data_IF_310901860663
#
_entry.id   IF_310901860663
#
_cell.length_a   1.000
_cell.length_b   1.000
_cell.length_c   1.000
_cell.angle_alpha   90.00
_cell.angle_beta   90.00
_cell.angle_gamma   90.00
#
_symmetry.space_group_name_H-M   'P 1'
#
loop_
_entity.id
_entity.type
_entity.pdbx_description
1 polymer ?
#
# COMPACT_ATOMS: atom_id res chain seq x y z
N UNK A 1 17.55 11.66 -10.90
CA UNK A 1 18.05 11.86 -9.63
C UNK A 1 17.93 10.73 -8.84
N UNK A 2 18.75 10.52 -7.90
CA UNK A 2 18.87 9.11 -6.88
C UNK A 2 18.02 9.58 -5.70
N UNK A 3 17.20 9.04 -5.30
CA UNK A 3 16.12 9.11 -4.18
C UNK A 3 16.76 7.64 -3.24
N UNK A 4 18.04 7.12 -3.39
CA UNK A 4 18.42 6.32 -1.86
C UNK A 4 18.39 6.95 -0.69
N UNK A 5 18.11 6.14 0.27
CA UNK A 5 17.72 6.77 1.31
C UNK A 5 16.33 7.62 2.08
N UNK A 6 15.71 7.74 0.82
CA UNK A 6 14.17 8.51 0.69
C UNK A 6 13.41 7.40 1.77
N UNK A 7 12.27 7.67 2.23
CA UNK A 7 11.06 7.01 2.51
C UNK A 7 10.21 7.10 1.27
N UNK A 8 9.46 5.72 0.78
CA UNK A 8 8.86 5.41 0.32
C UNK A 8 7.40 5.64 0.75
N UNK A 9 6.48 6.00 -0.13
CA UNK A 9 4.72 5.83 0.44
C UNK A 9 4.02 5.59 -0.74
N UNK A 10 2.66 5.08 -0.43
CA UNK A 10 1.53 4.73 -1.95
C UNK A 10 0.38 5.15 -1.36
N UNK A 11 -0.23 5.57 -2.04
CA UNK A 11 -1.80 6.16 -1.82
C UNK A 11 -2.47 5.43 -3.20
N UNK A 12 -3.58 4.68 -2.31
CA UNK A 12 -4.64 4.17 -3.14
C UNK A 12 -5.93 4.75 -3.38
N UNK A 13 -5.88 4.97 -4.53
CA UNK A 13 -7.37 6.64 -4.64
C UNK A 13 -8.07 6.05 -5.42
N UNK A 14 -9.69 6.13 -5.41
CA UNK A 14 -10.88 5.98 -5.84
C UNK A 14 -11.21 7.60 -6.73
N UNK A 15 -11.77 6.87 -8.07
CA UNK A 15 -12.02 8.33 -8.88
C UNK A 15 -13.09 8.44 -9.85
N UNK A 16 -14.22 8.67 -9.74
CA UNK A 16 -15.32 8.52 -10.26
C UNK A 16 -15.54 9.16 -11.31
N UNK A 17 -16.33 9.90 -12.86
CA UNK A 17 -16.25 10.51 -13.22
C UNK A 17 -16.85 11.95 -13.10
N UNK A 18 -17.98 12.29 -11.73
CA UNK A 18 -17.98 13.00 -11.12
C UNK A 18 -16.99 13.73 -10.52
N UNK A 19 -15.96 13.69 -10.43
CA UNK A 19 -14.35 14.09 -9.34
C UNK A 19 -14.66 14.13 -8.21
N UNK A 20 -15.61 12.93 -7.80
CA UNK A 20 -15.26 12.51 -6.29
C UNK A 20 -14.34 11.76 -6.52
N UNK A 21 -13.16 12.06 -5.60
CA UNK A 21 -12.16 11.59 -5.40
C UNK A 21 -11.65 11.44 -3.89
N UNK A 22 -11.50 10.00 -3.50
CA UNK A 22 -10.89 9.42 -1.96
C UNK A 22 -10.14 8.63 -1.98
N UNK A 23 -9.18 8.60 -1.07
CA UNK A 23 -8.11 8.19 -0.48
C UNK A 23 -8.50 6.77 0.31
N UNK A 24 -8.12 5.66 -0.04
CA UNK A 24 -8.76 4.10 0.33
C UNK A 24 -7.80 4.15 1.45
N UNK A 25 -6.53 3.76 1.43
CA UNK A 25 -5.54 3.74 2.42
C UNK A 25 -4.31 4.20 2.24
N UNK A 26 -3.41 4.38 2.78
CA UNK A 26 -2.06 5.19 2.75
C UNK A 26 -1.62 3.89 3.27
N UNK A 27 0.12 3.55 2.59
CA UNK A 27 0.73 2.59 2.75
C UNK A 27 2.18 3.03 3.10
N UNK A 28 3.00 2.40 3.74
CA UNK A 28 4.27 2.84 3.86
C UNK A 28 5.33 1.28 3.83
N UNK A 29 6.12 1.84 2.71
CA UNK A 29 7.13 0.36 2.27
C UNK A 29 8.52 0.79 3.59
N UNK A 30 8.62 -0.40 4.08
CA UNK A 30 10.01 -0.58 5.21
C UNK A 30 11.03 -0.73 4.78
N UNK A 31 11.59 -1.17 3.08
CA UNK A 31 12.78 -1.41 2.80
C UNK A 31 13.08 -0.48 2.12
N UNK A 32 14.23 -0.25 1.86
CA UNK A 32 14.84 0.72 1.49
C UNK A 32 14.83 1.39 0.09
N UNK A 33 14.37 2.23 -0.33
CA UNK A 33 14.34 2.63 -1.94
C UNK A 33 15.24 2.48 -2.97
N UNK A 34 14.95 1.58 -3.86
CA UNK A 34 15.23 0.99 -4.75
C UNK A 34 14.95 -0.97 -4.61
N UNK A 35 14.21 -1.22 -3.80
CA UNK A 35 13.39 -2.68 -3.33
C UNK A 35 11.99 -2.18 -4.20
N UNK A 36 11.93 -3.63 -5.00
CA UNK A 36 10.60 -3.31 -5.81
C UNK A 36 9.45 -3.16 -4.15
N UNK A 37 8.33 -2.36 -4.64
CA UNK A 37 7.16 -2.42 -3.41
C UNK A 37 6.52 -3.81 -3.46
N UNK A 38 6.28 -4.60 -4.49
CA UNK A 38 6.22 -5.69 -4.46
C UNK A 38 6.53 -6.52 -3.18
N UNK A 39 8.00 -6.40 -3.01
CA UNK A 39 8.75 -6.87 -2.13
C UNK A 39 9.29 -6.18 -1.10
N UNK A 40 8.89 -5.77 -0.78
CA UNK A 40 9.07 -4.32 0.52
C UNK A 40 8.04 -5.02 1.55
N UNK A 41 8.54 -5.55 2.70
CA UNK A 41 7.46 -5.14 4.06
C UNK A 41 7.03 -3.66 3.87
N UNK A 42 5.30 -3.96 4.19
CA UNK A 42 5.10 -2.46 3.79
C UNK A 42 3.49 -2.64 5.02
N UNK A 43 3.58 -1.37 5.57
CA UNK A 43 2.26 -1.48 6.82
C UNK A 43 1.10 0.09 6.12
N UNK A 44 -0.15 -0.69 7.12
CA UNK A 44 -1.18 0.40 6.53
C UNK A 44 -1.92 0.60 7.85
N UNK A 45 -1.98 1.83 7.86
CA UNK A 45 -1.86 3.01 7.06
C UNK A 45 -0.34 3.21 7.80
N UNK A 46 -0.06 4.30 6.93
CA UNK A 46 1.61 4.71 6.78
C UNK A 46 2.02 5.08 8.37
N UNK A 47 2.73 5.43 9.30
CA UNK A 47 2.91 4.94 10.82
C UNK A 47 3.54 5.77 10.66
N UNK A 48 4.57 6.93 9.39
CA UNK A 48 5.65 7.93 9.94
C UNK A 48 5.73 9.06 9.21
N UNK A 49 4.13 9.11 8.49
CA UNK A 49 3.92 10.77 8.10
C UNK A 49 3.51 11.20 9.18
N UNK A 50 3.61 12.40 9.12
CA UNK A 50 2.70 13.36 9.84
C UNK A 50 1.60 14.08 9.12
N UNK A 51 0.52 14.52 9.68
CA UNK A 51 -0.41 15.07 9.49
C UNK A 51 -0.38 15.71 8.14
N UNK A 52 0.56 16.84 8.35
CA UNK A 52 0.78 17.81 6.99
C UNK A 52 1.30 17.15 5.86
N UNK A 53 2.15 16.08 5.87
CA UNK A 53 2.81 15.10 4.78
C UNK A 53 1.71 14.44 4.41
N UNK A 54 0.79 13.81 4.98
CA UNK A 54 -0.32 12.81 4.29
C UNK A 54 -1.06 14.14 3.76
N UNK A 55 -1.55 14.91 3.99
CA UNK A 55 -2.13 16.15 3.12
C UNK A 55 -1.83 16.55 2.07
N UNK A 56 -0.50 16.71 2.08
CA UNK A 56 0.38 16.71 1.07
C UNK A 56 0.58 15.50 -0.25
N UNK A 57 0.61 14.34 0.34
CA UNK A 57 0.43 13.19 -0.63
C UNK A 57 -0.90 13.10 -1.43
N UNK A 58 -1.93 13.33 -0.23
CA UNK A 58 -3.37 13.23 -0.52
C UNK A 58 -4.09 14.20 -2.08
N UNK A 59 -3.30 15.64 -1.91
CA UNK A 59 -3.60 16.50 -2.64
C UNK A 59 -2.51 16.19 -3.67
N UNK A 60 -1.87 15.75 -3.44
CA UNK A 60 -0.77 15.28 -5.16
C UNK A 60 -1.31 13.98 -5.40
N UNK A 61 -2.05 13.28 -4.94
CA UNK A 61 -2.73 12.00 -5.65
C UNK A 61 -3.48 12.61 -6.44
N UNK A 62 -4.55 13.37 -5.80
CA UNK A 62 -5.76 13.99 -6.49
C UNK A 62 -5.46 14.89 -7.70
N UNK A 63 -4.67 15.41 -7.85
CA UNK A 63 -4.45 16.33 -8.97
C UNK A 63 -3.20 15.49 -9.70
N UNK A 64 -2.72 14.18 -9.79
CA UNK A 64 -2.12 13.27 -10.74
C UNK A 64 -3.12 12.54 -11.48
N UNK A 65 -4.08 12.08 -10.39
CA UNK A 65 -5.02 11.22 -10.98
C UNK A 65 -6.04 12.36 -12.13
N UNK A 66 -6.15 13.35 -11.77
CA UNK A 66 -7.02 14.83 -12.56
C UNK A 66 -5.93 14.77 -13.90
N UNK A 67 -4.84 15.00 -13.73
CA UNK A 67 -3.93 15.19 -14.84
C UNK A 67 -3.69 13.99 -15.71
N UNK A 68 -3.58 12.72 -15.43
CA UNK A 68 -4.08 12.10 -16.47
C UNK A 68 -4.99 11.48 -16.86
N UNK A 69 -6.25 11.97 -16.73
CA UNK A 69 -7.49 11.78 -16.40
C UNK A 69 -8.74 10.55 -16.43
N UNK A 70 -8.29 9.64 -15.20
CA UNK A 70 -8.24 8.44 -14.32
C UNK A 70 -10.17 9.00 -13.69
N UNK A 71 -11.38 8.53 -14.55
CA UNK A 71 -12.49 8.76 -14.05
C UNK A 71 -13.18 7.52 -13.11
N UNK A 72 -12.73 6.62 -13.74
CA UNK A 72 -13.61 5.07 -13.85
C UNK A 72 -12.64 4.03 -12.91
N UNK A 73 -11.98 4.52 -11.32
CA UNK A 73 -11.16 3.79 -10.95
C UNK A 73 -10.85 3.89 -9.90
N UNK A 74 -9.59 2.33 -9.31
CA UNK A 74 -8.35 2.22 -8.47
C UNK A 74 -7.39 2.97 -9.19
N UNK A 75 -6.60 3.60 -8.80
CA UNK A 75 -4.96 3.68 -8.81
C UNK A 75 -4.24 3.84 -7.92
N UNK A 76 -2.83 3.71 -7.88
CA UNK A 76 -1.85 3.49 -6.67
C UNK A 76 -0.52 4.68 -7.28
N UNK A 77 -0.49 5.33 -6.41
CA UNK A 77 -0.02 7.09 -6.47
C UNK A 77 1.44 6.53 -5.43
N UNK A 78 2.81 6.58 -5.89
CA UNK A 78 3.74 6.19 -5.75
C UNK A 78 4.70 7.40 -5.12
N UNK A 79 5.28 7.63 -4.11
CA UNK A 79 5.84 8.89 -3.29
C UNK A 79 7.15 8.58 -2.56
N UNK A 80 8.10 8.97 -2.98
CA UNK A 80 9.35 9.13 -2.34
C UNK A 80 9.57 10.68 -1.72
N UNK A 81 9.60 10.56 -0.18
CA UNK A 81 9.90 11.99 1.06
C UNK A 81 10.93 11.64 0.95
N UNK A 82 12.19 12.59 1.10
CA UNK A 82 13.19 13.33 1.37
C UNK A 82 13.41 13.01 3.15
N UNK A 83 13.62 12.27 3.84
CA UNK A 83 13.92 11.93 5.20
C UNK A 83 14.45 13.87 6.11
N UNK A 84 15.17 14.37 5.18
CA UNK A 84 16.13 15.57 5.69
C UNK A 84 15.54 16.86 5.36
N UNK A 85 14.60 17.27 4.28
CA UNK A 85 13.79 18.47 4.41
C UNK A 85 12.68 18.31 3.68
N UNK A 86 11.93 16.96 3.92
CA UNK A 86 10.14 17.09 3.51
C UNK A 86 9.86 16.79 2.16
N UNK A 87 11.11 17.07 0.85
CA UNK A 87 10.93 17.24 -0.38
C UNK A 87 9.76 15.77 -0.81
N UNK A 88 8.89 16.02 -1.45
CA UNK A 88 8.08 15.22 -2.36
C UNK A 88 8.69 14.84 -3.88
N UNK A 89 8.28 13.52 -4.19
CA UNK A 89 8.70 13.37 -5.20
C UNK A 89 7.46 11.79 -5.65
N UNK A 90 6.76 12.50 -6.47
CA UNK A 90 5.94 11.54 -7.78
C UNK A 90 7.36 10.06 -8.10
N UNK A 91 6.85 9.03 -8.18
CA UNK A 91 7.37 8.11 -8.52
C UNK A 91 6.70 7.52 -9.54
N UNK A 92 5.65 6.93 -9.64
CA UNK A 92 5.13 6.42 -10.63
C UNK A 92 3.28 6.39 -10.17
N UNK A 93 2.89 6.34 -11.34
CA UNK A 93 0.76 5.96 -10.68
C UNK A 93 0.70 4.90 -11.64
N UNK A 94 0.18 4.29 -11.48
CA UNK A 94 -0.89 2.85 -11.43
C UNK A 94 -2.12 3.04 -12.27
N UNK A 95 -2.44 4.07 -12.99
CA UNK A 95 -3.82 3.40 -13.46
C UNK A 95 -4.56 2.76 -13.40
N UNK A 96 -4.74 1.32 -12.16
CA UNK A 96 -5.47 0.35 -12.94
C UNK A 96 -5.42 -0.28 -11.58
N UNK A 97 -6.43 -1.50 -10.87
CA UNK A 97 -6.44 -2.04 -9.72
C UNK A 97 -5.22 -2.96 -10.16
N UNK A 98 -4.47 -3.49 -8.62
CA UNK A 98 -2.97 -3.66 -8.41
C UNK A 98 -3.07 -5.07 -6.89
N UNK A 99 -2.26 -5.25 -7.06
CA UNK A 99 -1.75 -6.17 -6.00
C UNK A 99 -2.06 -5.16 -4.54
N UNK A 100 -1.28 -3.98 -4.24
CA UNK A 100 -1.51 -2.97 -3.52
C UNK A 100 -2.93 -2.72 -3.31
N UNK A 101 -4.11 -2.42 -4.81
CA UNK A 101 -5.43 -2.22 -4.38
C UNK A 101 -5.75 -2.88 -3.75
N UNK A 102 -5.27 -4.38 -3.51
CA UNK A 102 -6.13 -5.58 -3.14
C UNK A 102 -5.70 -5.77 -1.22
N UNK A 103 -4.66 -5.23 -1.35
CA UNK A 103 -4.19 -5.33 0.09
C UNK A 103 -4.76 -4.03 0.85
N UNK A 104 -4.69 -2.92 0.84
CA UNK A 104 -6.12 -1.75 0.58
C UNK A 104 -7.46 -2.33 0.80
N UNK A 105 -7.86 -3.37 0.15
CA UNK A 105 -9.57 -4.08 0.15
C UNK A 105 -9.35 -4.21 1.45
N UNK A 106 -8.31 -5.39 1.27
CA UNK A 106 -8.46 -6.16 2.78
C UNK A 106 -8.21 -5.41 3.84
N UNK A 107 -7.14 -4.66 4.04
CA UNK A 107 -6.79 -3.76 5.19
C UNK A 107 -8.25 -2.75 5.51
N UNK A 108 -8.77 -1.94 4.42
CA UNK A 108 -10.07 -1.10 4.64
C UNK A 108 -11.54 -1.83 5.33
N UNK A 109 -11.46 -2.95 4.14
CA UNK A 109 -12.64 -3.36 4.00
C UNK A 109 -13.87 -2.96 3.08
N UNK A 110 -12.90 -2.19 2.07
CA UNK A 110 -13.45 -1.20 1.10
C UNK A 110 -13.38 -1.98 -0.39
N UNK A 111 -13.99 -2.43 -0.98
CA UNK A 111 -14.11 -3.39 -2.08
C UNK A 111 -13.24 -2.73 -3.69
N UNK A 112 -12.40 -1.97 -3.72
CA UNK A 112 -11.65 -1.21 -4.46
C UNK A 112 -11.98 -1.74 -5.97
N UNK A 113 -11.62 -3.28 -6.37
CA UNK A 113 -12.37 -3.85 -7.79
C UNK A 113 -13.78 -3.81 -7.65
N UNK A 114 -14.13 -4.00 -6.97
CA UNK A 114 -15.94 -3.97 -7.25
C UNK A 114 -16.51 -2.57 -7.11
N UNK A 115 -15.94 -1.66 -6.54
CA UNK A 115 -16.53 0.20 -6.96
C UNK A 115 -15.89 0.46 -8.38
N UNK A 116 -14.28 -0.11 -8.54
CA UNK A 116 -14.18 0.13 -9.77
C UNK A 116 -15.06 -0.14 -10.85
N UNK A 117 -15.27 -1.60 -10.56
CA UNK A 117 -16.23 -1.98 -12.07
C UNK A 117 -17.21 -0.89 -12.24
N UNK A 118 -17.80 -0.77 -10.86
CA UNK A 118 -19.26 -0.37 -10.88
C UNK A 118 -19.17 0.79 -11.79
N UNK A 119 -17.79 1.90 -11.53
CA UNK A 119 -17.42 3.14 -11.91
C UNK A 119 -17.71 3.22 -13.79
N UNK A 120 -16.93 2.21 -14.31
CA UNK A 120 -16.49 1.79 -15.29
C UNK A 120 -17.88 1.48 -16.40
N UNK A 121 -18.96 1.34 -15.61
CA UNK A 121 -20.19 0.94 -16.43
C UNK A 121 -20.93 2.17 -15.88
N UNK A 122 -20.39 3.54 -15.31
CA UNK A 122 -21.39 4.62 -14.89
C UNK A 122 -22.03 5.28 -13.85
N UNK A 123 -21.49 4.01 -12.93
CA UNK A 123 -22.26 4.69 -11.28
C UNK A 123 -21.08 5.72 -11.18
N UNK A 124 -20.89 6.42 -9.85
CA UNK A 124 -20.65 7.37 -9.45
C UNK A 124 -20.29 6.83 -7.66
N UNK A 125 -19.64 7.25 -7.28
CA UNK A 125 -18.90 7.00 -5.57
C UNK A 125 -19.66 7.41 -4.94
N UNK A 126 -21.25 8.46 -5.05
CA UNK A 126 -22.03 9.23 -4.33
C UNK A 126 -23.22 8.01 -4.66
N UNK A 127 -23.33 7.46 -5.59
CA UNK A 127 -24.48 6.57 -6.27
C UNK A 127 -24.11 5.26 -5.26
N UNK A 128 -23.12 4.76 -4.83
CA UNK A 128 -22.78 3.47 -4.68
C UNK A 128 -22.92 2.66 -2.83
N UNK A 129 -23.48 2.09 -2.63
CA UNK A 129 -23.46 1.93 -0.94
C UNK A 129 -21.99 1.61 -0.15
N UNK A 130 -22.18 1.95 0.51
CA UNK A 130 -20.66 1.43 1.37
C UNK A 130 -20.66 0.27 1.79
N UNK A 131 -19.83 -0.79 1.50
CA UNK A 131 -19.47 -2.02 2.17
C UNK A 131 -19.48 -2.32 3.77
N UNK A 132 -18.53 -1.40 3.83
CA UNK A 132 -18.05 -1.13 5.00
C UNK A 132 -18.99 -0.81 6.90
N UNK A 133 -20.27 0.31 6.17
CA UNK A 133 -21.11 0.80 7.26
C UNK A 133 -22.33 -0.03 6.57
N UNK A 134 -21.97 -1.21 6.02
CA UNK A 134 -23.71 -1.91 5.31
C UNK A 134 -24.86 -1.35 4.56
N UNK A 135 -24.03 -0.12 3.74
CA UNK A 135 -24.63 0.84 3.05
C UNK A 135 -25.61 2.10 3.90
N UNK A 136 -25.56 2.15 5.15
CA UNK A 136 -25.38 3.57 5.78
C UNK A 136 -24.79 4.77 4.96
N UNK A 137 -23.57 4.71 4.52
CA UNK A 137 -23.09 6.06 3.85
C UNK A 137 -22.94 5.68 2.40
N UNK A 138 -22.71 6.55 1.76
CA UNK A 138 -22.35 6.01 0.02
C UNK A 138 -20.55 5.87 0.02
N UNK A 139 -20.09 5.27 -1.21
CA UNK A 139 -18.93 4.86 -1.30
C UNK A 139 -17.93 6.25 -1.48
N UNK A 140 -18.64 7.30 -1.15
CA UNK A 140 -17.70 8.46 -1.84
C UNK A 140 -17.14 9.06 -0.22
N UNK A 141 -17.11 7.88 0.70
CA UNK A 141 -16.40 8.82 2.16
C UNK A 141 -15.20 7.56 2.55
N UNK A 142 -14.05 8.41 2.76
CA UNK A 142 -12.87 7.52 2.71
C UNK A 142 -13.48 6.75 4.26
N UNK A 143 -12.34 5.43 3.78
CA UNK A 143 -12.41 4.30 5.34
C UNK A 143 -11.53 5.11 5.77
N UNK A 144 -11.61 4.92 7.46
CA UNK A 144 -10.66 5.31 8.34
C UNK A 144 -10.60 3.70 8.96
N UNK A 145 -9.56 3.61 9.50
CA UNK A 145 -8.90 2.01 10.41
C UNK A 145 -8.62 2.60 11.58
N UNK A 146 -8.38 2.04 12.75
CA UNK A 146 -7.96 1.76 14.07
C UNK A 146 -6.88 0.93 14.83
N UNK A 147 -6.72 0.02 13.48
CA UNK A 147 -5.34 -0.65 13.65
C UNK A 147 -4.52 -0.75 12.76
N UNK A 148 -3.16 -1.14 12.48
CA UNK A 148 -2.25 -1.39 12.21
C UNK A 148 -2.33 -3.14 11.25
N UNK A 149 -2.10 -3.26 10.00
CA UNK A 149 -2.03 -3.97 9.23
C UNK A 149 -0.57 -3.63 8.13
N UNK A 150 0.34 -5.21 8.69
CA UNK A 150 1.06 -5.48 7.42
C UNK A 150 1.37 -6.55 6.76
N UNK A 151 1.82 -6.41 5.80
CA UNK A 151 1.78 -7.17 4.61
C UNK A 151 3.46 -7.39 4.69
N UNK A 152 3.79 -9.04 4.65
CA UNK A 152 5.24 -9.54 4.51
C UNK A 152 5.39 -10.52 3.41
N UNK A 153 6.55 -10.17 2.39
CA UNK A 153 6.33 -10.93 0.79
C UNK A 153 7.24 -12.29 1.41
N UNK A 154 6.59 -13.43 0.66
CA UNK A 154 7.18 -14.66 0.50
C UNK A 154 8.02 -14.86 -0.96
N UNK A 155 8.98 -15.14 -0.76
CA UNK A 155 9.80 -15.75 -1.55
C UNK A 155 10.34 -17.35 -1.50
N UNK A 156 10.79 -17.63 -2.31
CA UNK A 156 11.19 -19.18 -2.76
C UNK A 156 12.27 -19.60 -3.12
N UNK A 157 13.21 -18.77 -2.97
CA UNK A 157 14.82 -18.76 -3.45
C UNK A 157 15.69 -19.90 -2.92
N UNK A 158 14.90 -20.79 -1.57
CA UNK A 158 15.31 -22.31 -1.18
C UNK A 158 14.96 -23.14 -2.47
N UNK A 159 14.09 -23.13 -3.25
CA UNK A 159 13.70 -23.91 -4.62
C UNK A 159 14.27 -23.20 -5.87
N UNK A 160 15.11 -22.39 -5.77
CA UNK A 160 15.72 -21.65 -7.13
C UNK A 160 17.01 -21.50 -6.49
N UNK A 161 18.23 -22.21 -6.30
CA UNK A 161 18.90 -21.48 -5.31
C UNK A 161 20.46 -20.88 -6.57
N UNK A 162 19.78 -21.10 -7.84
CA UNK A 162 20.75 -20.32 -8.57
C UNK A 162 20.14 -18.82 -8.64
N UNK A 163 18.91 -18.55 -8.41
CA UNK A 163 18.66 -17.50 -8.32
C UNK A 163 19.09 -15.79 -7.79
N UNK A 164 19.40 -14.84 -7.77
CA UNK A 164 20.47 -13.97 -7.09
C UNK A 164 18.95 -13.59 -6.14
N UNK A 165 19.71 -13.78 -5.01
CA UNK A 165 18.38 -13.26 -3.72
C UNK A 165 18.79 -12.04 -3.20
N UNK A 166 19.23 -11.05 -3.94
CA UNK A 166 19.41 -9.28 -3.68
C UNK A 166 18.12 -8.61 -3.84
N UNK A 167 17.68 -8.23 -3.40
CA UNK A 167 16.35 -7.58 -3.58
C UNK A 167 16.44 -6.40 -4.18
N UNK A 168 15.80 -6.06 -4.68
CA UNK A 168 16.24 -4.74 -6.48
C UNK A 168 14.86 -4.26 -6.65
N UNK A 169 14.97 -3.53 -8.12
CA UNK A 169 13.50 -2.70 -8.71
C UNK A 169 12.79 -4.02 -9.63
N UNK A 170 13.35 -5.36 -9.63
CA UNK A 170 12.97 -6.25 -9.75
C UNK A 170 12.11 -6.94 -9.03
N UNK A 171 10.55 -7.37 -8.96
CA UNK A 171 9.86 -7.88 -8.18
C UNK A 171 10.43 -9.99 -8.43
N UNK A 172 10.67 -10.09 -7.14
CA UNK A 172 11.17 -11.62 -7.01
C UNK A 172 10.14 -12.93 -6.16
N UNK A 173 9.30 -11.73 -5.56
CA UNK A 173 8.17 -12.21 -4.60
C UNK A 173 7.22 -13.30 -5.38
N UNK A 174 6.49 -14.58 -4.78
CA UNK A 174 5.76 -15.06 -5.40
C UNK A 174 4.34 -14.96 -4.75
N UNK A 175 4.59 -14.44 -3.15
CA UNK A 175 3.33 -14.57 -2.64
C UNK A 175 3.56 -13.45 -2.08
N UNK A 176 2.44 -13.35 -0.50
CA UNK A 176 2.74 -12.35 0.77
C UNK A 176 1.56 -13.03 1.83
N UNK A 177 1.85 -12.83 2.89
CA UNK A 177 1.48 -12.78 4.19
C UNK A 177 0.39 -11.61 4.91
N UNK A 178 -0.77 -11.30 5.13
CA UNK A 178 -1.03 -9.89 5.88
C UNK A 178 -1.72 -10.32 7.08
N UNK A 179 -1.40 -9.64 7.76
CA UNK A 179 -1.89 -9.67 9.59
C UNK A 179 -2.34 -8.36 10.08
N UNK A 180 -3.12 -8.46 10.65
CA UNK A 180 -3.75 -7.27 11.63
C UNK A 180 -3.43 -7.17 13.00
N UNK A 181 -2.91 -6.59 13.44
CA UNK A 181 -2.98 -5.97 14.48
C UNK A 181 -3.57 -4.33 15.56
N UNK A 182 -2.95 -4.59 16.95
CA UNK A 182 -3.74 -3.26 17.14
C UNK A 182 -2.21 -2.24 16.53
N UNK A 183 -1.03 -2.45 16.68
CA UNK A 183 0.06 -1.88 16.62
C UNK A 183 1.04 -2.63 15.63
N UNK A 184 1.82 -1.60 14.84
CA UNK A 184 3.05 -2.36 14.36
C UNK A 184 3.61 -3.43 14.35
N UNK A 185 4.14 -3.83 15.94
CA UNK A 185 4.65 -4.98 16.48
C UNK A 185 3.62 -5.91 16.36
N UNK A 186 2.43 -5.55 16.77
CA UNK A 186 1.95 -7.32 16.86
C UNK A 186 1.61 -7.61 15.50
N UNK A 187 0.99 -6.68 14.05
CA UNK A 187 0.76 -7.31 13.00
C UNK A 187 2.27 -7.90 12.31
N UNK A 188 2.87 -7.23 12.39
CA UNK A 188 4.29 -8.19 11.85
C UNK A 188 5.00 -9.06 12.58
N UNK A 189 4.46 -9.32 13.47
CA UNK A 189 5.00 -10.43 14.67
C UNK A 189 3.62 -11.90 14.08
N UNK A 190 2.53 -11.07 13.73
CA UNK A 190 1.28 -11.97 13.64
C UNK A 190 1.64 -12.38 11.79
N UNK A 191 2.17 -11.53 11.19
CA UNK A 191 2.49 -11.34 9.50
C UNK A 191 3.78 -12.47 9.39
N UNK A 192 4.43 -12.21 10.14
CA UNK A 192 5.57 -13.03 10.69
C UNK A 192 5.52 -14.51 10.66
N UNK A 193 4.95 -14.76 11.73
CA UNK A 193 4.02 -16.47 12.24
C UNK A 193 3.18 -17.07 10.98
N UNK A 194 2.77 -16.29 9.87
CA UNK A 194 1.85 -16.62 9.18
C UNK A 194 2.25 -17.01 7.77
N UNK A 195 3.84 -16.91 7.86
CA UNK A 195 4.80 -17.05 6.45
C UNK A 195 4.85 -18.71 6.66
N UNK A 196 4.62 -19.42 7.44
CA UNK A 196 4.73 -21.34 7.39
C UNK A 196 6.26 -21.48 7.12
N UNK A 197 7.03 -20.98 7.01
CA UNK A 197 8.16 -21.29 6.46
C UNK A 197 8.95 -21.81 7.57
N UNK A 198 9.65 -23.01 7.42
CA UNK A 198 10.36 -23.58 8.15
C UNK A 198 11.74 -22.97 8.74
N UNK A 199 12.33 -22.84 8.49
CA UNK A 199 13.46 -21.53 8.65
C UNK A 199 12.54 -20.07 9.81
N UNK A 200 11.52 -20.36 9.95
CA UNK A 200 10.68 -18.87 10.52
C UNK A 200 11.11 -19.20 11.82
N UNK A 201 10.86 -20.73 12.00
CA UNK A 201 11.53 -21.49 13.95
C UNK A 201 12.53 -20.79 14.17
N UNK A 202 13.36 -20.54 13.18
CA UNK A 202 15.23 -19.69 13.31
C UNK A 202 15.48 -18.29 12.97
N UNK A 203 14.19 -17.62 12.83
CA UNK A 203 14.10 -16.14 12.42
C UNK A 203 14.06 -15.76 13.58
N UNK A 204 14.79 -15.87 14.55
CA UNK A 204 15.33 -14.52 15.08
C UNK A 204 15.56 -13.78 14.56
N UNK A 205 14.55 -12.30 14.27
CA UNK A 205 14.65 -11.28 14.17
C UNK A 205 16.46 -11.19 14.77
N UNK A 206 17.45 -10.42 13.27
CA UNK A 206 18.64 -10.50 13.71
C UNK A 206 18.36 -8.90 14.47
N UNK A 207 18.16 -9.63 15.76
CA UNK A 207 18.60 -8.68 17.48
C UNK A 207 19.86 -8.48 16.47
N UNK A 208 20.12 -7.25 16.44
CA UNK A 208 21.81 -6.89 15.99
C UNK A 208 22.99 -6.58 17.07
N UNK A 209 23.05 -7.69 16.98
CA UNK A 209 24.42 -7.65 18.11
C UNK A 209 25.47 -8.10 17.55
N UNK A 210 25.39 -7.26 16.62
CA UNK A 210 27.00 -7.31 16.10
C UNK A 210 27.07 -5.80 15.56
N UNK A 211 27.87 -5.03 16.58
CA UNK A 211 28.69 -3.91 15.99
C UNK A 211 30.09 -4.30 15.33
#
# INVERSE_FOLDING_TARGET
>A
ESLLGWKEFEMEVVRDRNDNCIIICSIENLDPMGVHTGDSITVAPAQTLTDKEYQLLRNASLAVLREIGVETGGSNVQFAINPDDGRIVVIEMNPRVSRSSALASKATGFPIAKVAAKLAIGFTLDELANDITGGVTPASFEPTIDYVVTKVPRFTFEKFPQADSRLTTQMKSVGEVMAIGSTFQESLQKALRGLEAVSYTHLTLPTSSRV
#
